data_IF_007540833260
#
_entry.id   IF_007540833260
#
_cell.length_a   1.000
_cell.length_b   1.000
_cell.length_c   1.000
_cell.angle_alpha   90.00
_cell.angle_beta   90.00
_cell.angle_gamma   90.00
#
_symmetry.space_group_name_H-M   'P 1'
#
loop_
_entity.id
_entity.type
_entity.pdbx_description
1 polymer ?
#
# COMPACT_ATOMS: atom_id res chain seq x y z
N UNK A 1 -6.25 -7.80 24.38
CA UNK A 1 -5.37 -7.52 22.82
C UNK A 1 -5.23 -6.47 22.41
N UNK A 2 -4.75 -5.70 21.93
CA UNK A 2 -4.59 -4.27 21.31
C UNK A 2 -4.17 -4.50 19.89
N UNK A 3 -4.48 -4.00 18.97
CA UNK A 3 -4.44 -4.19 17.34
C UNK A 3 -4.53 -3.16 16.47
N UNK A 4 -3.33 -3.22 16.08
CA UNK A 4 -3.64 -1.74 14.96
C UNK A 4 -3.04 -2.18 13.95
N UNK A 5 -3.91 -1.99 12.81
CA UNK A 5 -3.16 -2.54 11.29
C UNK A 5 -4.13 -1.17 9.94
N UNK A 6 -3.49 -1.06 8.74
CA UNK A 6 -4.18 -0.31 7.68
C UNK A 6 -5.43 -0.89 7.73
N UNK A 7 -6.48 0.17 7.39
CA UNK A 7 -8.04 -0.20 6.60
C UNK A 7 -7.68 0.92 5.92
N UNK A 8 -9.36 0.86 5.63
CA UNK A 8 -10.12 1.48 4.82
C UNK A 8 -11.59 1.93 5.06
N UNK A 9 -12.11 3.04 4.65
CA UNK A 9 -13.17 3.44 4.92
C UNK A 9 -15.05 3.08 3.74
N UNK A 10 -13.73 2.70 2.96
CA UNK A 10 -14.89 2.23 1.45
C UNK A 10 -15.23 1.02 2.02
N UNK A 11 -16.61 0.94 1.50
CA UNK A 11 -16.96 -0.34 1.60
C UNK A 11 -16.71 -1.35 0.25
N UNK A 12 -16.41 -0.80 -0.67
CA UNK A 12 -16.06 -2.01 -2.35
C UNK A 12 -14.83 -2.32 -2.22
N UNK A 13 -14.02 -3.08 -1.89
CA UNK A 13 -13.41 -3.68 -1.43
C UNK A 13 -12.08 -3.82 -2.96
N UNK A 14 -12.79 -3.31 -3.97
CA UNK A 14 -12.05 -2.49 -5.06
C UNK A 14 -11.24 -1.37 -4.78
N UNK A 15 -11.66 -0.46 -4.08
CA UNK A 15 -10.97 0.74 -2.85
C UNK A 15 -10.38 0.04 -2.52
N UNK A 16 -8.90 0.39 -2.06
CA UNK A 16 -8.02 -0.45 -1.19
C UNK A 16 -7.57 0.56 -0.03
N UNK A 17 -8.02 2.35 -0.42
CA UNK A 17 -7.98 3.69 -0.07
C UNK A 17 -6.46 3.93 -0.14
N UNK A 18 -5.41 4.36 1.16
CA UNK A 18 -4.26 4.95 0.67
C UNK A 18 -3.00 3.31 0.04
N UNK A 19 -3.22 2.47 0.69
CA UNK A 19 -2.69 0.89 0.24
C UNK A 19 -2.90 0.85 -1.49
N UNK A 20 -4.40 0.57 -1.72
CA UNK A 20 -4.60 1.31 -3.13
C UNK A 20 -3.86 1.80 -3.75
N UNK A 21 -3.55 3.47 -3.51
CA UNK A 21 -3.28 4.67 -4.30
C UNK A 21 -1.18 3.80 -4.32
N UNK A 22 -1.00 3.71 -2.50
CA UNK A 22 0.93 3.31 -3.04
C UNK A 22 0.71 2.33 -3.88
N UNK A 23 0.22 0.94 -4.25
CA UNK A 23 -0.02 0.09 -5.30
C UNK A 23 -0.26 -0.03 -6.54
N UNK A 24 -1.38 0.30 -6.62
CA UNK A 24 -2.15 0.43 -7.63
C UNK A 24 -1.93 1.76 -8.74
N UNK A 25 -1.31 2.98 -8.35
CA UNK A 25 -0.98 3.71 -9.46
C UNK A 25 0.52 3.65 -10.04
N UNK A 26 1.33 4.64 -9.39
CA UNK A 26 2.89 4.45 -10.20
C UNK A 26 3.61 3.14 -9.88
N UNK A 27 3.38 2.09 -8.96
CA UNK A 27 3.87 0.91 -8.75
C UNK A 27 3.81 -0.18 -10.09
N UNK A 28 1.94 -0.10 -10.14
CA UNK A 28 1.37 -0.88 -11.12
C UNK A 28 1.88 -0.16 -12.86
N UNK A 29 2.07 0.74 -12.82
CA UNK A 29 2.13 1.73 -13.91
C UNK A 29 3.69 1.18 -14.49
N UNK A 30 4.60 1.12 -13.59
CA UNK A 30 6.12 0.49 -13.83
C UNK A 30 6.22 -0.73 -14.18
N UNK A 31 5.47 -1.83 -13.69
CA UNK A 31 5.38 -2.59 -14.01
C UNK A 31 4.59 -2.70 -15.34
N UNK A 32 3.87 -1.80 -15.89
CA UNK A 32 3.52 -1.67 -17.29
C UNK A 32 4.16 -1.24 -18.00
N UNK A 33 5.60 -0.47 -17.62
CA UNK A 33 6.69 0.09 -18.26
C UNK A 33 7.51 -1.13 -18.96
N UNK A 34 7.42 -2.22 -17.73
CA UNK A 34 8.78 -3.03 -17.95
C UNK A 34 8.08 -4.09 -19.17
N UNK A 35 6.91 -4.12 -19.12
CA UNK A 35 5.85 -5.05 -20.69
C UNK A 35 5.84 -4.66 -21.53
N UNK A 36 5.72 -3.27 -21.88
CA UNK A 36 5.57 -2.20 -23.47
C UNK A 36 7.00 -2.17 -23.44
N UNK A 37 8.08 -2.11 -23.13
CA UNK A 37 9.68 -2.14 -23.18
C UNK A 37 10.01 -3.48 -23.62
N UNK A 38 9.60 -4.22 -23.76
CA UNK A 38 9.32 -5.80 -23.35
C UNK A 38 10.87 -6.54 -22.67
N UNK A 39 11.05 -5.89 -21.58
CA UNK A 39 11.51 -6.43 -20.47
C UNK A 39 11.13 -7.39 -19.40
N UNK A 40 10.22 -7.61 -19.64
CA UNK A 40 8.89 -8.91 -18.97
C UNK A 40 8.33 -9.07 -19.88
N UNK A 41 7.81 -10.40 -19.69
CA UNK A 41 6.32 -10.57 -20.56
C UNK A 41 5.10 -10.23 -19.32
N UNK A 42 3.42 -10.06 -20.24
CA UNK A 42 2.46 -9.94 -19.62
C UNK A 42 2.62 -10.87 -18.32
N UNK A 43 2.26 -12.29 -18.67
CA UNK A 43 1.47 -12.93 -17.93
C UNK A 43 3.07 -12.73 -16.34
N UNK A 44 4.07 -12.56 -16.83
CA UNK A 44 5.14 -12.31 -15.83
C UNK A 44 4.64 -11.21 -14.95
N UNK A 45 4.07 -10.27 -15.11
CA UNK A 45 3.45 -9.29 -14.34
C UNK A 45 1.94 -9.45 -13.54
N UNK A 46 1.13 -10.17 -14.72
CA UNK A 46 -0.21 -10.78 -14.13
C UNK A 46 -0.18 -11.76 -13.31
N UNK A 47 1.19 -12.44 -12.94
CA UNK A 47 1.66 -13.47 -11.99
C UNK A 47 1.83 -13.10 -11.10
N UNK A 48 2.27 -11.71 -10.52
CA UNK A 48 2.36 -11.32 -9.38
C UNK A 48 1.53 -10.15 -8.89
N UNK A 49 1.50 -10.68 -7.40
CA UNK A 49 0.09 -9.64 -6.48
C UNK A 49 0.84 -9.75 -5.57
N UNK A 50 0.91 -8.41 -4.91
CA UNK A 50 0.88 -7.76 -4.03
C UNK A 50 0.32 -8.22 -2.70
N UNK A 51 0.95 -9.27 -1.29
CA UNK A 51 0.16 -9.96 -0.22
C UNK A 51 -0.11 -8.98 0.98
N UNK A 52 -1.34 -7.44 0.55
CA UNK A 52 -1.55 -6.62 1.28
C UNK A 52 -3.42 -6.40 1.40
N UNK A 53 -4.01 -6.19 2.27
CA UNK A 53 -5.42 -6.59 2.23
C UNK A 53 -5.34 -5.37 3.72
N UNK A 54 -6.28 -4.07 2.80
CA UNK A 54 -6.69 -3.15 3.33
C UNK A 54 -7.99 -3.09 4.43
N UNK A 55 -8.52 -4.14 5.24
CA UNK A 55 -9.89 -3.95 5.93
C UNK A 55 -11.10 -3.12 5.38
N UNK A 56 -12.31 -3.15 5.75
CA UNK A 56 -13.00 -2.08 6.27
C UNK A 56 -13.52 -2.68 7.92
N UNK A 57 -13.85 -1.62 8.75
CA UNK A 57 -14.28 -1.88 10.03
C UNK A 57 -15.43 -3.09 9.81
N UNK A 58 -16.28 -3.05 8.89
CA UNK A 58 -16.82 -4.68 8.84
C UNK A 58 -16.10 -6.06 8.47
N UNK A 59 -15.35 -6.25 7.88
CA UNK A 59 -14.02 -6.77 7.76
C UNK A 59 -13.50 -7.43 8.78
N UNK A 60 -13.25 -6.28 9.26
CA UNK A 60 -12.37 -6.88 10.77
C UNK A 60 -13.43 -7.21 11.76
N UNK A 61 -14.55 -6.66 11.72
CA UNK A 61 -15.82 -7.14 12.55
C UNK A 61 -16.32 -8.53 12.87
N UNK A 62 -16.55 -8.67 11.21
CA UNK A 62 -17.08 -9.90 11.54
C UNK A 62 -15.98 -11.26 11.65
N UNK A 63 -14.88 -10.98 11.11
CA UNK A 63 -13.91 -11.91 11.50
C UNK A 63 -13.68 -12.56 13.10
N UNK A 64 -13.75 -11.47 13.84
CA UNK A 64 -13.51 -11.58 15.45
C UNK A 64 -14.92 -11.86 16.12
N UNK A 65 -16.02 -11.39 15.55
CA UNK A 65 -17.51 -12.27 15.64
C UNK A 65 -17.42 -13.74 15.16
N UNK A 66 -16.94 -13.85 14.08
CA UNK A 66 -17.02 -15.40 13.80
C UNK A 66 -15.93 -16.34 14.23
N UNK A 67 -14.92 -15.47 15.15
CA UNK A 67 -14.05 -16.46 15.67
C UNK A 67 -15.14 -16.64 17.16
N UNK A 68 -15.44 -15.70 18.12
CA UNK A 68 -15.67 -15.91 18.80
C UNK A 68 -14.91 -16.04 20.22
N UNK A 69 -14.08 -15.58 20.27
CA UNK A 69 -12.92 -15.59 21.39
C UNK A 69 -12.83 -14.43 22.31
N UNK A 70 -13.34 -13.44 21.43
CA UNK A 70 -12.73 -12.51 21.77
C UNK A 70 -14.27 -11.46 22.04
N UNK A 71 -14.31 -10.52 22.99
CA UNK A 71 -15.17 -9.80 22.89
C UNK A 71 -14.66 -7.85 22.35
N UNK A 72 -15.41 -7.25 21.50
CA UNK A 72 -15.16 -6.17 21.24
C UNK A 72 -15.27 -5.07 22.14
N UNK A 73 -14.23 -4.31 22.53
CA UNK A 73 -14.28 -3.35 23.62
C UNK A 73 -14.35 -2.26 23.21
N UNK A 74 -13.24 -1.86 22.11
CA UNK A 74 -13.33 -0.57 21.14
C UNK A 74 -13.12 -1.34 19.49
N UNK A 75 -13.76 -0.56 18.64
CA UNK A 75 -13.05 -0.50 17.34
C UNK A 75 -13.23 0.82 16.55
N UNK A 76 -12.49 1.10 15.88
CA UNK A 76 -12.27 2.79 15.53
C UNK A 76 -11.45 2.93 14.53
N UNK A 77 -11.73 4.01 13.11
CA UNK A 77 -10.83 4.02 12.11
C UNK A 77 -10.67 5.25 11.90
N UNK A 78 -9.31 5.31 11.88
CA UNK A 78 -8.72 7.02 12.18
C UNK A 78 -7.67 7.79 10.61
N UNK A 79 -8.11 8.24 10.23
CA UNK A 79 -7.57 9.05 9.37
C UNK A 79 -5.39 9.30 9.65
N UNK A 80 -4.88 8.46 9.58
CA UNK A 80 -3.31 8.66 10.31
C UNK A 80 -2.46 9.40 8.94
N UNK A 81 -3.34 9.72 8.36
CA UNK A 81 -2.14 10.49 7.35
C UNK A 81 -1.32 10.58 6.45
N UNK A 82 -0.67 11.29 5.53
CA UNK A 82 0.67 10.78 4.39
C UNK A 82 1.52 10.13 5.47
N UNK A 83 1.79 8.63 4.56
CA UNK A 83 3.27 7.47 4.99
C UNK A 83 4.54 8.54 4.39
N UNK A 84 4.76 9.33 3.98
CA UNK A 84 5.93 9.49 3.05
C UNK A 84 6.56 10.85 3.94
N UNK A 85 7.70 10.38 4.83
CA UNK A 85 8.51 11.77 5.06
C UNK A 85 9.33 12.03 4.32
N UNK A 86 9.16 13.84 4.34
CA UNK A 86 9.44 14.69 3.05
C UNK A 86 9.48 15.82 4.31
N UNK A 87 11.20 16.90 3.90
CA UNK A 87 11.93 17.63 4.51
C UNK A 87 10.73 18.90 3.13
N UNK A 88 11.01 18.96 2.14
CA UNK A 88 11.00 20.00 1.17
C UNK A 88 9.26 19.52 0.58
N UNK A 89 8.26 19.83 1.24
CA UNK A 89 6.99 19.41 0.14
C UNK A 89 6.77 19.81 -1.36
N UNK A 90 7.50 20.91 -1.25
CA UNK A 90 7.62 21.60 -2.99
C UNK A 90 8.99 20.79 -3.80
N UNK A 91 10.00 20.14 -2.84
CA UNK A 91 10.53 19.30 -3.71
C UNK A 91 9.97 17.78 -4.25
N UNK A 92 9.78 17.57 -5.37
CA UNK A 92 8.88 16.61 -6.18
C UNK A 92 9.71 15.77 -6.16
N UNK A 93 11.13 15.73 -6.19
CA UNK A 93 11.76 15.06 -6.56
C UNK A 93 12.16 14.21 -4.83
N UNK A 94 12.25 14.40 -4.20
CA UNK A 94 11.72 14.25 -2.56
C UNK A 94 10.49 13.10 -2.37
N UNK A 95 9.42 13.81 -2.53
CA UNK A 95 8.28 13.18 -3.41
C UNK A 95 8.56 11.53 -3.56
N UNK A 96 8.89 11.89 -5.11
CA UNK A 96 9.48 10.81 -5.77
C UNK A 96 10.07 9.72 -4.81
N UNK A 97 11.35 10.22 -4.26
CA UNK A 97 12.18 9.10 -3.92
C UNK A 97 11.30 8.34 -2.16
N UNK A 98 10.61 9.28 -1.81
CA UNK A 98 10.11 9.15 -0.64
C UNK A 98 8.78 7.88 -0.73
N UNK A 99 8.15 8.18 -2.25
CA UNK A 99 7.36 7.23 -2.29
C UNK A 99 7.96 5.84 -2.97
N UNK A 100 8.97 5.92 -4.00
CA UNK A 100 9.44 4.74 -4.43
C UNK A 100 10.43 4.21 -3.18
N UNK A 101 10.99 4.47 -2.16
CA UNK A 101 11.35 3.93 -0.96
C UNK A 101 10.40 3.02 -0.22
N UNK A 102 9.49 3.71 0.47
CA UNK A 102 8.13 2.91 0.44
C UNK A 102 7.78 1.99 0.11
N UNK A 103 7.32 2.19 -1.21
CA UNK A 103 6.77 0.90 -1.84
C UNK A 103 8.20 -0.72 -1.97
N UNK A 104 9.31 -0.26 -2.36
CA UNK A 104 10.18 -0.76 -1.83
C UNK A 104 10.70 -1.78 -0.70
N UNK A 105 10.35 -0.75 0.40
CA UNK A 105 10.58 -0.93 1.66
C UNK A 105 9.78 -2.40 1.45
N UNK A 106 8.25 -2.31 1.83
CA UNK A 106 7.37 -3.28 1.39
C UNK A 106 6.95 -4.71 0.84
N UNK A 107 7.83 -4.61 -0.47
CA UNK A 107 7.69 -5.25 -1.36
C UNK A 107 8.89 -5.87 -2.64
N UNK A 108 10.12 -5.04 -2.16
CA UNK A 108 11.25 -5.23 -2.93
C UNK A 108 11.70 -6.45 -2.69
N UNK A 109 11.66 -7.02 -1.69
CA UNK A 109 12.56 -8.48 -1.92
C UNK A 109 11.49 -9.71 -2.62
N UNK A 110 10.20 -9.49 -2.59
CA UNK A 110 9.29 -9.92 -3.38
C UNK A 110 9.16 -9.69 -4.48
N UNK A 111 9.35 -8.14 -5.60
CA UNK A 111 10.04 -8.07 -6.37
C UNK A 111 11.52 -9.08 -7.10
N UNK A 112 12.42 -8.69 -6.14
CA UNK A 112 13.34 -9.22 -6.61
C UNK A 112 13.33 -10.29 -6.59
N UNK A 113 12.85 -10.98 -5.68
CA UNK A 113 12.59 -12.72 -5.93
C UNK A 113 11.77 -13.21 -7.34
N UNK A 114 10.88 -12.04 -7.94
CA UNK A 114 9.96 -12.80 -9.18
C UNK A 114 10.65 -12.23 -10.31
N UNK A 115 11.17 -11.32 -10.24
CA UNK A 115 12.00 -10.51 -11.94
C UNK A 115 13.72 -10.65 -12.00
N UNK A 116 14.21 -10.95 -10.37
CA UNK A 116 15.44 -10.65 -10.42
C UNK A 116 15.56 -9.03 -9.68
N UNK A 117 16.75 -8.86 -9.01
CA UNK A 117 17.51 -7.80 -8.40
C UNK A 117 17.48 -6.67 -9.32
N UNK A 118 18.13 -7.27 -10.84
CA UNK A 118 18.32 -5.74 -12.14
C UNK A 118 17.27 -5.12 -12.54
N UNK A 119 16.52 -5.85 -12.91
CA UNK A 119 14.89 -5.29 -13.02
C UNK A 119 13.89 -5.12 -11.83
N UNK A 120 14.40 -5.46 -10.95
CA UNK A 120 13.34 -4.84 -9.47
C UNK A 120 14.37 -3.93 -9.46
N UNK A 121 14.89 -2.97 -9.50
CA UNK A 121 15.96 -2.07 -9.43
C UNK A 121 15.45 -0.82 -10.80
N UNK A 122 14.97 -1.28 -11.64
CA UNK A 122 14.69 -0.37 -13.34
C UNK A 122 13.34 -0.22 -12.44
N UNK A 123 12.28 -1.09 -12.12
CA UNK A 123 11.17 -0.53 -11.67
C UNK A 123 11.27 0.07 -10.57
N UNK A 124 11.73 -0.07 -9.52
CA UNK A 124 11.79 1.00 -8.71
C UNK A 124 11.80 2.38 -9.10
N UNK A 125 12.84 2.62 -9.99
CA UNK A 125 13.81 3.82 -10.54
C UNK A 125 12.36 4.51 -11.36
N UNK A 126 11.82 3.72 -11.96
CA UNK A 126 10.38 4.25 -12.45
C UNK A 126 9.11 4.42 -11.94
N UNK A 127 8.77 3.99 -10.61
CA UNK A 127 8.54 4.49 -9.41
C UNK A 127 8.46 5.80 -9.48
N UNK A 128 9.93 5.90 -8.98
CA UNK A 128 10.27 7.08 -8.09
C UNK A 128 10.00 8.24 -9.69
N UNK A 129 10.16 7.96 -10.46
CA UNK A 129 10.23 8.98 -11.88
C UNK A 129 9.01 9.69 -12.41
N UNK A 130 8.05 8.63 -11.99
CA UNK A 130 6.64 8.59 -12.06
C UNK A 130 5.91 9.27 -11.08
N UNK A 131 6.67 9.43 -9.62
CA UNK A 131 5.50 10.13 -8.66
C UNK A 131 5.99 11.20 -8.64
N UNK A 132 7.68 11.54 -9.09
CA UNK A 132 8.81 13.04 -9.12
C UNK A 132 7.12 13.44 -9.81
N UNK A 133 6.98 13.03 -11.56
CA UNK A 133 5.85 14.11 -12.14
C UNK A 133 4.91 14.18 -11.63
N UNK A 134 4.68 13.49 -10.22
CA UNK A 134 3.22 14.18 -9.69
C UNK A 134 3.11 14.23 -8.09
N UNK A 135 4.33 14.76 -7.60
CA UNK A 135 4.87 14.56 -6.32
C UNK A 135 3.85 15.45 -5.70
N UNK A 136 3.87 16.73 -5.97
CA UNK A 136 2.68 17.67 -4.75
C UNK A 136 1.41 16.79 -4.47
N UNK A 137 0.67 16.31 -6.29
CA UNK A 137 -0.90 15.83 -5.98
C UNK A 137 -0.61 14.46 -5.27
N UNK A 138 0.16 13.71 -5.01
CA UNK A 138 0.83 12.85 -4.44
C UNK A 138 0.66 12.51 -2.74
N UNK A 139 1.29 13.77 -2.36
CA UNK A 139 1.33 13.87 -1.17
C UNK A 139 0.68 14.71 -0.22
N UNK A 140 -0.43 15.09 -1.06
CA UNK A 140 -2.00 15.41 -0.83
C UNK A 140 -2.72 14.26 -1.07
N UNK A 141 -3.13 13.72 -1.75
CA UNK A 141 -3.99 12.39 -1.99
C UNK A 141 -3.96 11.14 -0.83
N UNK A 142 -2.53 10.50 -1.26
CA UNK A 142 -2.05 9.39 -0.38
C UNK A 142 -1.66 9.48 0.89
N UNK A 143 -3.27 9.28 1.89
CA UNK A 143 -3.82 9.26 2.83
C UNK A 143 -4.00 7.91 3.30
N UNK A 144 -3.31 7.22 4.46
CA UNK A 144 -3.93 6.25 5.08
C UNK A 144 -4.72 6.02 6.21
N UNK A 145 -5.60 4.97 6.06
CA UNK A 145 -6.51 5.25 7.50
C UNK A 145 -6.12 4.03 8.23
N UNK A 146 -6.15 3.97 9.55
CA UNK A 146 -5.73 2.64 10.66
C UNK A 146 -7.14 2.51 11.12
N UNK A 147 -7.29 1.09 11.29
CA UNK A 147 -8.01 0.47 12.67
C UNK A 147 -7.47 -0.02 13.69
N UNK A 148 -8.05 0.78 14.68
CA UNK A 148 -7.73 0.17 16.04
C UNK A 148 -8.46 -0.56 16.77
N UNK A 149 -8.31 -1.79 17.46
CA UNK A 149 -9.23 -2.66 18.11
C UNK A 149 -8.52 -2.87 19.50
N UNK A 150 -9.44 -2.65 20.19
CA UNK A 150 -9.01 -3.13 21.59
C UNK A 150 -10.39 -4.16 21.93
N UNK A 151 -9.67 -5.34 22.05
CA UNK A 151 -10.12 -6.86 22.46
C UNK A 151 -9.72 -7.16 23.95
N UNK A 152 -10.75 -7.87 24.93
CA UNK A 152 -10.42 -8.92 25.40
C UNK A 152 -10.98 -10.06 25.10
N UNK A 153 -10.71 -11.47 26.18
CA UNK A 153 -11.41 -12.75 26.32
C UNK A 153 -12.48 -12.70 26.55
N UNK A 154 -13.53 -13.12 25.79
CA UNK A 154 -15.35 -13.55 25.87
C UNK A 154 -14.64 -14.41 27.09
N UNK A 155 -15.76 -14.13 28.31
CA UNK A 155 -15.49 -15.00 29.64
C UNK A 155 -17.22 -15.54 29.09
#
# INVERSE_FOLDING_TARGET
MFLVCLGRTSVDPTDQGGAGLLFGTHFQDAWDDLVQEGLISGEKRDSFNIPVYAPSLQDFREVVEADGSFAINKLEVFKGGSPLVVNQPDDDGEVGRALANSCRSVSGVLVDAHIGDKLSEELFMRVERRATSHGKELLEQLQFFHIVASLSFAL
#
